data_IF_288382707858
#
_entry.id   IF_288382707858
#
_cell.length_a   1.000
_cell.length_b   1.000
_cell.length_c   1.000
_cell.angle_alpha   90.00
_cell.angle_beta   90.00
_cell.angle_gamma   90.00
#
_symmetry.space_group_name_H-M   'P 1'
#
loop_
_entity.id
_entity.type
_entity.pdbx_description
1 polymer ?
#
# COMPACT_ATOMS: atom_id res chain seq x y z
N UNK A 1 13.06 -0.10 22.94
CA UNK A 1 13.61 -1.95 23.02
C UNK A 1 12.79 -2.23 22.39
N UNK A 2 12.95 -2.76 21.11
CA UNK A 2 11.96 -4.01 20.22
C UNK A 2 11.16 -4.89 21.45
N UNK A 3 9.39 -4.58 21.35
CA UNK A 3 8.89 -5.61 22.37
C UNK A 3 9.24 -6.73 21.91
N UNK A 4 10.32 -7.75 22.50
CA UNK A 4 10.61 -8.91 22.17
C UNK A 4 9.22 -10.17 21.60
N UNK A 5 8.00 -9.55 21.93
CA UNK A 5 6.63 -10.43 21.92
C UNK A 5 6.06 -10.17 20.62
N UNK A 6 6.81 -9.11 20.09
CA UNK A 6 6.02 -9.00 18.57
C UNK A 6 6.44 -9.81 17.03
N UNK A 7 5.75 -10.72 16.78
CA UNK A 7 5.63 -11.77 15.99
C UNK A 7 6.19 -11.08 14.46
N UNK A 8 5.84 -9.63 14.21
CA UNK A 8 6.48 -9.39 13.30
C UNK A 8 7.73 -8.60 12.69
N UNK A 9 7.92 -8.69 14.36
CA UNK A 9 9.74 -8.46 14.62
C UNK A 9 10.57 -9.68 14.55
N UNK A 10 9.93 -10.94 14.95
CA UNK A 10 10.70 -11.87 14.88
C UNK A 10 10.89 -12.27 13.30
N UNK A 11 10.27 -11.88 12.34
CA UNK A 11 10.46 -12.30 11.29
C UNK A 11 11.29 -11.61 10.48
N UNK A 12 12.15 -10.58 10.70
CA UNK A 12 13.09 -9.72 10.61
C UNK A 12 12.09 -8.21 9.77
N UNK A 13 11.19 -8.13 9.79
CA UNK A 13 10.30 -6.82 9.44
C UNK A 13 10.02 -6.05 10.33
N UNK A 14 9.51 -4.67 10.56
CA UNK A 14 9.39 -3.87 11.27
C UNK A 14 8.88 -2.94 10.89
N UNK A 15 7.50 -2.66 11.50
CA UNK A 15 6.07 -2.16 11.30
C UNK A 15 6.76 -0.07 11.21
N UNK A 16 7.56 0.38 12.34
CA UNK A 16 7.73 1.58 12.38
C UNK A 16 9.42 2.41 11.74
N UNK A 17 9.94 0.79 11.16
CA UNK A 17 11.46 1.51 10.19
C UNK A 17 12.27 2.73 10.97
N UNK A 18 12.02 2.83 12.29
CA UNK A 18 12.79 3.92 12.99
C UNK A 18 14.19 4.09 12.64
N UNK A 19 15.17 2.79 12.42
CA UNK A 19 16.44 3.09 11.71
C UNK A 19 16.55 4.17 10.44
N UNK A 20 15.36 3.91 10.02
CA UNK A 20 15.57 4.76 8.63
C UNK A 20 15.11 5.98 8.55
N UNK A 21 13.93 6.21 9.85
CA UNK A 21 13.49 7.83 9.60
C UNK A 21 14.82 8.25 10.48
N UNK A 22 15.50 7.94 11.57
CA UNK A 22 16.48 8.52 12.15
C UNK A 22 17.33 9.21 11.48
N UNK A 23 18.01 8.32 10.27
CA UNK A 23 18.73 8.71 9.57
C UNK A 23 18.11 9.80 8.33
N UNK A 24 16.57 9.55 7.62
CA UNK A 24 15.99 10.54 6.70
C UNK A 24 15.43 11.53 7.26
N UNK A 25 15.69 12.17 8.59
CA UNK A 25 15.07 12.94 9.62
C UNK A 25 15.91 14.00 9.23
N UNK A 26 17.28 13.75 9.31
CA UNK A 26 18.29 14.93 8.81
C UNK A 26 18.35 15.44 7.72
N UNK A 27 17.79 14.45 6.92
CA UNK A 27 18.51 15.11 5.27
C UNK A 27 17.60 15.57 4.74
N UNK A 28 17.85 16.38 3.53
CA UNK A 28 17.08 17.43 2.43
C UNK A 28 15.72 17.09 2.42
N UNK A 29 14.70 17.65 2.86
CA UNK A 29 13.14 17.14 2.35
C UNK A 29 12.77 17.46 1.19
N UNK A 30 13.08 18.47 0.22
CA UNK A 30 12.85 19.06 -1.00
C UNK A 30 12.12 20.04 -0.70
N UNK A 31 11.61 20.91 -2.18
CA UNK A 31 10.82 21.82 -1.83
C UNK A 31 9.88 21.77 -0.97
N UNK A 32 8.97 20.72 -1.17
CA UNK A 32 7.96 20.51 -0.31
C UNK A 32 8.19 19.48 1.09
N UNK A 33 8.54 20.02 1.80
CA UNK A 33 8.72 19.18 3.22
C UNK A 33 7.62 18.39 3.27
N UNK A 34 6.37 18.74 3.51
CA UNK A 34 5.55 17.55 4.31
C UNK A 34 4.40 17.20 3.14
N UNK A 35 4.94 16.52 1.88
CA UNK A 35 4.68 16.25 0.83
C UNK A 35 4.92 14.55 1.29
N UNK A 36 3.98 13.95 0.23
CA UNK A 36 3.78 12.25 0.86
C UNK A 36 5.31 11.85 -0.28
N UNK A 37 5.70 11.69 -0.84
CA UNK A 37 7.24 11.54 -1.93
C UNK A 37 7.70 12.92 -1.65
N UNK A 38 9.26 12.76 -1.68
CA UNK A 38 10.36 13.50 -1.98
C UNK A 38 9.92 14.44 -3.22
N UNK A 39 9.88 15.90 -2.91
CA UNK A 39 9.95 16.71 -4.30
C UNK A 39 10.72 17.43 -4.68
N UNK A 40 11.35 17.38 -5.97
CA UNK A 40 12.81 17.89 -5.67
C UNK A 40 13.04 19.21 -7.19
N UNK A 41 13.39 20.17 -6.64
CA UNK A 41 14.07 21.46 -8.26
C UNK A 41 13.55 20.50 -9.25
N UNK A 42 13.26 20.79 -10.61
CA UNK A 42 13.18 20.07 -11.66
C UNK A 42 14.65 20.12 -12.48
N UNK A 43 15.50 19.19 -12.16
CA UNK A 43 16.84 19.37 -12.91
C UNK A 43 16.71 18.46 -14.26
N UNK A 44 15.63 17.84 -14.33
CA UNK A 44 15.77 17.00 -15.65
C UNK A 44 15.26 18.09 -17.00
N UNK A 45 14.57 18.99 -17.10
CA UNK A 45 14.40 19.78 -18.18
C UNK A 45 14.43 21.58 -17.51
N UNK A 46 14.80 21.82 -16.14
CA UNK A 46 15.02 23.40 -16.10
C UNK A 46 14.34 24.17 -15.42
N UNK A 47 12.87 23.52 -16.06
CA UNK A 47 11.68 25.02 -15.41
C UNK A 47 11.23 24.97 -14.04
N UNK A 48 11.51 26.40 -13.99
CA UNK A 48 11.24 26.52 -12.50
C UNK A 48 9.80 26.41 -12.05
N UNK A 49 8.57 26.67 -13.19
CA UNK A 49 7.48 26.42 -12.68
C UNK A 49 7.27 24.61 -12.47
N UNK A 50 8.09 23.84 -12.84
CA UNK A 50 8.05 22.82 -12.35
C UNK A 50 8.93 21.67 -11.53
N UNK A 51 8.89 20.71 -10.84
CA UNK A 51 9.50 19.74 -10.48
C UNK A 51 9.82 18.55 -10.35
N UNK A 52 10.25 18.00 -9.96
CA UNK A 52 10.75 16.20 -10.20
C UNK A 52 10.34 15.47 -8.75
N UNK A 53 9.43 14.15 -9.11
CA UNK A 53 8.74 13.16 -8.49
C UNK A 53 9.44 12.16 -8.61
N UNK A 54 10.48 11.74 -7.89
CA UNK A 54 10.43 9.95 -8.19
C UNK A 54 10.40 8.98 -7.38
N UNK A 55 9.67 7.90 -7.35
CA UNK A 55 9.70 7.08 -6.34
C UNK A 55 9.42 5.60 -6.87
N UNK A 56 10.74 4.73 -5.91
CA UNK A 56 10.80 3.70 -5.95
C UNK A 56 9.78 2.60 -4.82
N UNK A 57 9.36 1.68 -5.62
CA UNK A 57 8.57 0.54 -4.71
C UNK A 57 8.42 -0.59 -5.02
N UNK A 58 8.08 -1.57 -4.33
CA UNK A 58 7.47 -2.83 -5.22
C UNK A 58 6.55 -3.89 -4.96
N UNK A 59 6.57 -4.81 -5.33
CA UNK A 59 5.46 -6.01 -4.75
C UNK A 59 5.82 -6.68 -3.44
N UNK A 60 7.08 -6.66 -2.55
CA UNK A 60 7.21 -7.17 -1.69
C UNK A 60 7.42 -8.52 -1.43
N UNK A 61 6.99 -9.17 -0.96
CA UNK A 61 6.85 -10.44 -0.24
C UNK A 61 5.81 -11.26 -0.76
N UNK A 62 4.74 -10.34 -1.52
CA UNK A 62 3.79 -10.68 -2.15
C UNK A 62 3.74 -11.64 -3.54
N UNK A 63 4.93 -11.33 -4.03
CA UNK A 63 5.46 -11.82 -5.22
C UNK A 63 5.88 -14.01 -4.66
N UNK A 64 6.51 -13.94 -3.51
CA UNK A 64 6.49 -15.20 -3.08
C UNK A 64 5.31 -16.15 -3.25
N UNK A 65 3.82 -15.03 -2.92
CA UNK A 65 2.61 -16.65 -2.95
C UNK A 65 2.08 -16.50 -4.11
N UNK A 66 2.45 -15.51 -5.27
CA UNK A 66 2.15 -16.21 -6.70
C UNK A 66 3.49 -17.06 -6.89
N UNK A 67 4.53 -16.99 -6.25
CA UNK A 67 5.12 -18.18 -6.88
C UNK A 67 5.20 -19.34 -6.05
N UNK A 68 4.45 -19.59 -5.21
CA UNK A 68 3.93 -20.55 -4.37
C UNK A 68 2.65 -21.11 -5.22
N UNK A 69 2.02 -20.34 -5.72
CA UNK A 69 0.83 -20.36 -6.48
C UNK A 69 0.73 -20.89 -8.11
N UNK A 70 1.94 -20.57 -8.08
CA UNK A 70 2.50 -20.83 -9.92
C UNK A 70 2.95 -22.64 -9.57
N UNK A 71 3.89 -22.82 -8.40
CA UNK A 71 4.52 -23.99 -8.24
C UNK A 71 3.42 -25.04 -7.92
N UNK A 72 1.89 -24.62 -7.44
CA UNK A 72 1.06 -25.64 -7.47
C UNK A 72 0.47 -25.96 -8.67
N UNK A 73 -0.42 -24.74 -9.63
CA UNK A 73 -1.47 -24.63 -10.54
C UNK A 73 -0.54 -24.56 -11.71
N UNK A 74 0.45 -23.88 -11.93
CA UNK A 74 1.25 -23.99 -13.35
C UNK A 74 0.86 -23.10 -14.20
N UNK A 75 -0.51 -22.20 -13.48
CA UNK A 75 -0.44 -20.89 -14.25
C UNK A 75 0.96 -19.99 -13.88
N UNK A 76 1.15 -19.54 -15.26
CA UNK A 76 1.88 -17.72 -14.70
C UNK A 76 1.58 -16.76 -14.91
N UNK A 77 -0.15 -16.82 -15.58
CA UNK A 77 -0.68 -15.12 -15.11
C UNK A 77 -1.23 -14.77 -14.19
N UNK A 78 -1.26 -15.60 -12.76
CA UNK A 78 -0.94 -15.23 -10.92
C UNK A 78 -0.03 -13.91 -10.87
N UNK A 79 0.84 -13.99 -12.02
CA UNK A 79 1.71 -12.48 -11.69
C UNK A 79 1.35 -10.95 -12.36
N UNK A 80 0.59 -11.40 -13.18
CA UNK A 80 -0.23 -9.97 -13.71
C UNK A 80 -0.48 -9.18 -12.48
N UNK A 81 -0.86 -9.48 -11.27
CA UNK A 81 -1.33 -9.27 -10.04
C UNK A 81 0.11 -8.71 -9.42
N UNK A 82 1.31 -9.11 -9.69
CA UNK A 82 2.52 -8.96 -8.80
C UNK A 82 2.35 -7.23 -9.71
N UNK A 83 2.81 -7.53 -11.53
CA UNK A 83 3.18 -6.64 -11.93
C UNK A 83 2.30 -5.16 -11.22
N UNK A 84 0.87 -5.74 -11.26
CA UNK A 84 -0.13 -4.44 -10.81
C UNK A 84 0.52 -3.88 -9.85
N UNK A 85 1.07 -4.54 -8.58
CA UNK A 85 1.56 -4.91 -7.26
C UNK A 85 2.31 -3.41 -6.97
N UNK A 86 3.33 -3.94 -7.96
CA UNK A 86 4.67 -2.99 -8.30
C UNK A 86 4.60 -1.63 -8.47
N UNK A 87 3.38 -1.37 -9.65
CA UNK A 87 3.23 -0.72 -10.06
C UNK A 87 2.05 0.60 -9.40
N UNK A 88 1.50 0.06 -9.02
CA UNK A 88 0.18 0.46 -7.53
C UNK A 88 1.12 1.31 -6.84
N UNK A 89 2.02 0.44 -6.01
CA UNK A 89 2.88 1.44 -4.75
C UNK A 89 3.37 2.14 -4.97
N UNK A 90 4.14 2.42 -6.41
CA UNK A 90 4.35 3.60 -7.02
C UNK A 90 3.56 4.87 -7.23
N UNK A 91 2.39 4.57 -8.50
CA UNK A 91 1.73 5.46 -8.00
C UNK A 91 0.51 5.82 -7.54
N UNK A 92 -0.30 4.80 -6.46
CA UNK A 92 -0.90 5.73 -5.77
C UNK A 92 0.02 6.47 -4.53
N UNK A 93 1.27 6.37 -4.05
CA UNK A 93 2.03 7.28 -3.85
C UNK A 93 2.56 8.68 -4.43
N UNK A 94 2.71 8.41 -5.88
CA UNK A 94 2.34 10.04 -6.75
C UNK A 94 1.51 10.49 -6.45
N UNK A 95 0.33 9.97 -6.90
CA UNK A 95 -0.95 10.50 -6.65
C UNK A 95 -1.14 11.16 -5.03
N UNK A 96 -0.58 10.69 -4.16
CA UNK A 96 -0.47 11.39 -3.02
C UNK A 96 -0.08 12.69 -2.98
N UNK A 97 0.90 13.14 -3.56
CA UNK A 97 1.54 14.66 -4.28
C UNK A 97 0.90 15.10 -5.54
N UNK A 98 0.15 14.23 -5.79
CA UNK A 98 -0.85 15.39 -6.72
C UNK A 98 -0.25 14.75 -8.28
N UNK A 99 -0.06 13.93 -8.74
CA UNK A 99 0.85 13.38 -9.65
C UNK A 99 0.16 12.46 -10.25
N UNK A 100 -0.10 12.10 -11.47
CA UNK A 100 -1.29 10.83 -12.08
C UNK A 100 -1.18 11.30 -13.72
N UNK A 101 -0.36 12.54 -14.43
CA UNK A 101 -0.31 12.31 -15.35
C UNK A 101 1.10 12.33 -15.66
N UNK A 102 1.45 12.33 -16.99
CA UNK A 102 2.78 11.97 -17.81
C UNK A 102 3.69 11.37 -17.12
N UNK A 103 3.80 10.13 -16.30
CA UNK A 103 4.44 9.38 -15.70
C UNK A 103 5.32 8.81 -16.40
N UNK A 104 6.74 8.25 -16.22
CA UNK A 104 7.23 7.04 -17.18
C UNK A 104 7.79 6.22 -15.79
N UNK A 105 7.12 4.81 -16.02
CA UNK A 105 8.25 4.05 -14.73
C UNK A 105 8.64 2.69 -15.38
N UNK A 106 9.93 1.89 -15.04
CA UNK A 106 10.62 1.74 -15.45
C UNK A 106 10.55 0.28 -14.14
N UNK A 107 10.67 -0.86 -15.03
CA UNK A 107 10.32 -2.04 -13.94
C UNK A 107 11.56 -2.44 -13.43
N UNK A 108 11.79 -3.37 -12.24
CA UNK A 108 12.99 -4.61 -12.28
C UNK A 108 12.81 -5.31 -12.11
N UNK A 109 13.16 -6.23 -12.06
CA UNK A 109 13.17 -8.07 -11.90
C UNK A 109 14.35 -8.83 -11.41
N UNK A 110 14.65 -8.88 -10.04
CA UNK A 110 15.69 -9.86 -9.90
C UNK A 110 14.65 -11.11 -9.20
N UNK A 111 15.54 -12.06 -10.46
CA UNK A 111 14.98 -13.19 -9.93
C UNK A 111 15.92 -14.55 -9.61
N UNK A 112 15.65 -15.62 -8.95
CA UNK A 112 16.20 -17.13 -9.25
C UNK A 112 15.84 -17.43 -10.38
N UNK A 113 16.92 -17.33 -11.87
CA UNK A 113 16.63 -18.35 -12.91
C UNK A 113 16.12 -19.84 -13.09
N UNK A 114 16.35 -20.79 -11.67
CA UNK A 114 17.00 -21.67 -12.31
C UNK A 114 15.07 -22.35 -10.98
N UNK A 115 14.65 -21.27 -10.33
CA UNK A 115 12.88 -21.74 -9.85
C UNK A 115 12.24 -20.67 -10.29
N UNK A 116 12.83 -19.88 -11.52
CA UNK A 116 11.62 -18.54 -12.17
C UNK A 116 11.98 -18.78 -13.27
N UNK A 117 11.01 -19.52 -14.38
CA UNK A 117 11.49 -19.84 -15.89
C UNK A 117 10.94 -18.50 -16.74
N UNK A 118 11.21 -18.24 -18.07
CA UNK A 118 10.93 -17.50 -18.62
C UNK A 118 9.85 -17.02 -18.63
N UNK A 119 9.11 -18.26 -18.98
CA UNK A 119 7.08 -18.20 -19.22
C UNK A 119 6.60 -17.19 -18.00
N UNK A 120 7.15 -17.40 -17.07
CA UNK A 120 6.69 -16.12 -15.51
C UNK A 120 6.95 -15.06 -15.86
N UNK A 121 8.35 -14.82 -16.78
CA UNK A 121 9.27 -13.37 -16.50
C UNK A 121 8.00 -12.56 -17.87
N UNK A 122 7.75 -13.78 -18.82
CA UNK A 122 6.78 -12.79 -20.04
C UNK A 122 5.14 -12.84 -19.51
N UNK A 123 4.86 -13.18 -18.80
CA UNK A 123 3.68 -12.77 -17.78
C UNK A 123 3.89 -11.99 -17.22
N UNK A 124 5.00 -11.26 -16.08
CA UNK A 124 5.22 -10.01 -15.80
C UNK A 124 5.12 -9.01 -16.36
N UNK A 125 5.83 -9.23 -17.58
CA UNK A 125 5.75 -8.14 -19.24
C UNK A 125 4.62 -7.84 -19.23
N UNK A 126 4.16 -8.82 -19.89
CA UNK A 126 2.73 -8.89 -20.23
C UNK A 126 1.62 -7.96 -19.28
N UNK A 127 1.90 -8.84 -18.24
CA UNK A 127 0.74 -7.80 -17.19
C UNK A 127 1.19 -6.74 -16.45
N UNK A 128 2.04 -5.98 -17.06
CA UNK A 128 2.75 -4.52 -16.60
C UNK A 128 2.01 -3.64 -17.68
N UNK A 129 1.90 -4.01 -18.90
CA UNK A 129 1.56 -3.88 -20.45
C UNK A 129 0.38 -3.53 -20.35
N UNK A 130 -0.62 -4.55 -19.87
CA UNK A 130 -2.13 -4.93 -19.75
C UNK A 130 -2.64 -4.01 -18.74
N UNK A 131 -1.97 -3.41 -17.31
CA UNK A 131 -2.30 -3.09 -16.64
C UNK A 131 -2.02 -1.30 -16.51
N UNK A 132 -0.79 -1.32 -17.31
CA UNK A 132 -0.53 0.51 -17.98
C UNK A 132 -1.37 0.71 -19.02
N UNK A 133 -1.76 0.16 -19.69
CA UNK A 133 -3.08 0.17 -20.63
C UNK A 133 -4.73 0.28 -20.44
N UNK A 134 -4.80 -0.61 -19.15
CA UNK A 134 -5.87 0.19 -18.42
C UNK A 134 -5.85 1.16 -17.58
N UNK A 135 -4.83 1.44 -17.02
CA UNK A 135 -4.61 3.02 -16.04
C UNK A 135 -4.91 4.18 -17.67
N UNK A 136 -4.87 4.30 -19.00
CA UNK A 136 -4.41 5.09 -19.96
C UNK A 136 -6.05 5.09 -20.24
N UNK A 137 -6.90 3.97 -19.93
CA UNK A 137 -8.35 3.68 -20.76
C UNK A 137 -8.76 4.25 -19.63
N UNK A 138 -8.72 4.69 -18.45
CA UNK A 138 -9.17 5.42 -17.20
C UNK A 138 -8.94 6.97 -17.11
N UNK A 139 -7.72 7.31 -18.36
CA UNK A 139 -7.87 8.58 -18.00
C UNK A 139 -6.18 8.74 -17.46
N UNK A 140 -5.35 8.09 -17.32
CA UNK A 140 -3.78 8.06 -16.33
C UNK A 140 -3.26 8.06 -17.39
N UNK A 141 -2.39 9.05 -17.52
CA UNK A 141 -1.49 9.33 -18.65
C UNK A 141 -0.11 8.62 -18.05
N UNK A 142 0.46 7.56 -18.19
CA UNK A 142 1.62 6.38 -17.45
C UNK A 142 1.98 5.77 -18.75
N UNK A 143 3.30 5.54 -19.39
CA UNK A 143 3.90 4.84 -20.04
C UNK A 143 5.15 3.87 -19.61
N UNK A 144 5.34 2.84 -20.33
CA UNK A 144 6.68 2.09 -19.70
C UNK A 144 7.63 2.34 -20.24
N UNK A 145 8.43 2.82 -19.42
CA UNK A 145 10.25 2.88 -19.79
C UNK A 145 10.89 2.13 -20.03
N UNK A 146 10.15 1.17 -20.31
CA UNK A 146 11.09 -0.42 -20.18
C UNK A 146 11.52 -0.90 -18.59
N UNK A 147 12.80 -1.71 -18.31
CA UNK A 147 12.95 -2.13 -17.33
C UNK A 147 14.42 -2.77 -17.66
N UNK A 148 14.75 -3.66 -16.74
CA UNK A 148 15.54 -4.45 -16.50
C UNK A 148 15.47 -6.04 -15.78
N UNK A 149 16.34 -6.74 -16.15
CA UNK A 149 15.92 -8.42 -15.31
C UNK A 149 17.11 -8.96 -15.02
N UNK A 150 17.65 -8.81 -13.45
CA UNK A 150 19.02 -9.41 -13.25
C UNK A 150 18.27 -11.21 -12.71
N UNK A 151 19.36 -12.24 -12.90
CA UNK A 151 19.40 -13.35 -12.65
C UNK A 151 20.42 -13.66 -10.96
N UNK A 152 19.96 -12.97 -10.16
CA UNK A 152 20.44 -12.70 -8.95
C UNK A 152 20.33 -13.94 -7.43
N UNK A 153 20.30 -15.75 -8.11
CA UNK A 153 19.93 -16.61 -7.78
C UNK A 153 20.67 -16.89 -5.89
N UNK A 154 22.30 -16.16 -5.54
CA UNK A 154 22.10 -16.21 -5.14
C UNK A 154 21.59 -14.72 -3.40
N UNK A 155 20.63 -14.11 -4.43
CA UNK A 155 20.45 -12.71 -3.43
C UNK A 155 18.82 -13.11 -2.91
N UNK A 156 17.96 -13.89 -4.16
CA UNK A 156 16.72 -14.46 -3.89
C UNK A 156 16.33 -15.49 -4.19
N UNK A 157 15.68 -16.97 -3.64
CA UNK A 157 15.21 -17.96 -3.71
C UNK A 157 14.49 -18.08 -4.65
N UNK A 158 13.31 -16.87 -4.98
CA UNK A 158 12.34 -17.00 -5.74
C UNK A 158 12.53 -15.52 -6.81
N UNK A 159 11.89 -14.18 -6.71
CA UNK A 159 11.57 -13.12 -7.19
C UNK A 159 11.46 -11.81 -6.14
N UNK A 160 11.67 -11.10 -6.65
CA UNK A 160 11.57 -9.68 -6.35
C UNK A 160 11.14 -8.49 -7.22
N UNK A 161 9.96 -8.05 -6.91
CA UNK A 161 9.13 -7.67 -8.67
C UNK A 161 9.23 -5.83 -7.93
N UNK A 162 10.11 -5.04 -8.20
CA UNK A 162 10.37 -3.32 -8.24
C UNK A 162 10.00 -2.72 -9.24
N UNK A 163 9.20 -1.43 -9.10
CA UNK A 163 9.08 -0.27 -10.47
C UNK A 163 9.80 1.21 -10.16
N UNK A 164 9.96 1.99 -10.88
CA UNK A 164 10.86 3.31 -10.52
C UNK A 164 9.64 4.08 -11.29
N UNK A 165 8.56 5.20 -10.91
CA UNK A 165 8.12 5.97 -11.37
C UNK A 165 8.62 7.21 -11.31
N UNK A 166 8.64 8.39 -12.51
CA UNK A 166 9.21 8.96 -12.32
C UNK A 166 8.45 10.14 -13.37
N UNK A 167 8.21 11.73 -12.77
CA UNK A 167 7.20 13.01 -13.19
C UNK A 167 7.63 14.06 -12.93
N UNK A 168 7.20 14.74 -13.90
CA UNK A 168 7.59 16.26 -13.67
C UNK A 168 6.64 17.01 -13.83
N UNK A 169 5.82 17.46 -12.52
CA UNK A 169 4.54 18.29 -12.42
C UNK A 169 4.61 19.45 -12.35
N UNK A 170 3.52 20.65 -12.43
CA UNK A 170 3.78 21.81 -12.10
C UNK A 170 3.78 21.81 -10.44
N UNK A 171 4.68 22.85 -10.26
CA UNK A 171 4.36 22.73 -8.36
C UNK A 171 3.51 23.34 -8.30
N UNK A 172 2.60 24.24 -9.01
CA UNK A 172 0.94 24.35 -8.26
C UNK A 172 0.19 23.54 -8.25
N UNK A 173 0.48 22.19 -8.68
CA UNK A 173 -0.53 21.07 -8.45
C UNK A 173 -0.62 20.27 -7.40
N UNK A 174 1.15 20.61 -6.79
CA UNK A 174 1.48 19.78 -5.79
C UNK A 174 0.51 19.93 -4.51
N UNK A 175 -0.09 18.51 -4.06
CA UNK A 175 -0.53 18.25 -2.59
C UNK A 175 0.43 18.35 -1.50
N UNK A 176 0.00 18.88 -0.72
CA UNK A 176 1.39 18.80 0.24
C UNK A 176 0.51 18.93 1.58
N UNK A 177 0.83 17.44 2.03
CA UNK A 177 0.31 17.41 3.73
C UNK A 177 0.64 18.48 4.69
N UNK A 178 1.33 19.23 4.82
CA UNK A 178 1.57 19.98 5.72
C UNK A 178 0.31 21.35 5.69
N UNK A 179 -0.37 20.94 4.84
CA UNK A 179 -1.78 21.52 4.90
C UNK A 179 -2.84 21.01 5.84
N UNK A 180 -2.82 19.82 6.28
CA UNK A 180 -3.53 18.82 6.91
C UNK A 180 -3.67 19.88 8.61
N UNK A 181 -4.72 20.29 8.72
CA UNK A 181 -5.04 21.38 9.83
C UNK A 181 -5.93 20.97 10.75
N UNK A 182 -5.95 21.23 11.50
CA UNK A 182 -7.38 20.98 12.75
C UNK A 182 -8.63 21.66 11.75
N UNK A 183 -9.66 20.90 11.96
CA UNK A 183 -11.24 21.15 11.45
C UNK A 183 -11.14 20.74 9.76
N UNK A 184 -10.56 19.29 9.73
CA UNK A 184 -11.00 18.82 8.29
C UNK A 184 -11.84 17.53 8.26
N UNK A 185 -12.25 17.11 7.62
CA UNK A 185 -12.92 15.67 7.18
C UNK A 185 -11.82 14.77 7.12
N UNK A 186 -11.82 13.41 7.34
CA UNK A 186 -11.29 12.48 7.15
C UNK A 186 -11.78 11.82 6.17
N UNK A 187 -11.87 11.58 5.10
CA UNK A 187 -12.55 10.45 4.42
C UNK A 187 -11.56 9.22 3.64
N UNK A 188 -12.00 8.33 3.65
CA UNK A 188 -11.46 6.86 3.87
C UNK A 188 -12.31 6.03 2.89
N UNK A 189 -11.32 5.28 1.82
CA UNK A 189 -11.76 4.49 0.84
C UNK A 189 -11.54 3.29 0.95
N UNK A 190 -12.46 2.28 0.82
CA UNK A 190 -12.14 0.63 1.13
C UNK A 190 -11.29 0.45 -0.18
N UNK A 191 -11.10 -0.53 0.71
CA UNK A 191 -9.88 -1.44 0.17
C UNK A 191 -10.05 -2.69 -0.30
N UNK A 192 -11.36 -3.23 -0.04
CA UNK A 192 -12.08 -4.56 -0.86
C UNK A 192 -13.57 -4.52 -1.43
N UNK A 193 -14.03 -5.21 -1.53
CA UNK A 193 -15.04 -4.94 -2.51
C UNK A 193 -14.38 -5.54 -4.43
N UNK A 194 -15.64 -4.47 -5.03
CA UNK A 194 -15.34 -4.54 -6.33
C UNK A 194 -14.75 -2.94 -6.91
N UNK A 195 -14.28 -2.46 -7.64
CA UNK A 195 -14.76 -1.23 -8.56
C UNK A 195 -14.84 -1.70 -9.77
N UNK A 196 -14.98 -0.61 -10.37
CA UNK A 196 -15.35 -0.66 -11.98
C UNK A 196 -14.53 -0.83 -12.86
N UNK A 197 -13.23 -0.73 -12.12
CA UNK A 197 -12.19 -1.17 -13.38
C UNK A 197 -11.35 -2.29 -12.72
N UNK A 198 -12.23 -3.14 -12.06
CA UNK A 198 -11.33 -4.29 -11.46
C UNK A 198 -12.21 -5.42 -11.81
N UNK A 199 -11.51 -6.54 -12.19
CA UNK A 199 -12.19 -7.85 -13.15
C UNK A 199 -12.80 -8.61 -11.79
N UNK A 200 -12.26 -8.44 -10.87
CA UNK A 200 -12.86 -9.52 -9.67
C UNK A 200 -12.89 -8.92 -8.28
N UNK A 201 -13.39 -9.36 -7.22
CA UNK A 201 -13.76 -9.16 -6.05
C UNK A 201 -12.37 -8.94 -5.66
N UNK A 202 -11.80 -8.04 -4.78
CA UNK A 202 -10.63 -7.69 -3.80
C UNK A 202 -10.59 -7.84 -2.48
N UNK A 203 -9.75 -8.88 -2.02
CA UNK A 203 -10.11 -8.62 -0.71
C UNK A 203 -9.42 -7.83 0.20
N UNK A 204 -8.93 -6.33 -0.22
CA UNK A 204 -8.53 -5.53 0.34
C UNK A 204 -7.15 -5.60 1.26
N UNK A 205 -6.34 -6.77 1.08
CA UNK A 205 -5.65 -6.94 1.30
C UNK A 205 -4.37 -6.35 1.12
N UNK A 206 -3.83 -5.53 -0.12
CA UNK A 206 -3.35 -4.77 -0.33
C UNK A 206 -1.78 -5.40 -0.44
N UNK A 207 -0.54 -4.62 -0.38
CA UNK A 207 0.80 -4.97 -0.74
C UNK A 207 1.80 -5.27 0.45
N UNK A 208 1.40 -4.56 1.65
CA UNK A 208 1.86 -4.29 2.94
C UNK A 208 1.18 -5.12 4.25
N UNK A 209 2.25 -5.91 4.98
CA UNK A 209 2.41 -7.16 6.03
C UNK A 209 2.11 -7.89 5.18
N UNK A 210 1.94 -8.65 4.18
CA UNK A 210 2.32 -10.18 3.54
C UNK A 210 3.37 -10.82 4.07
N UNK A 211 4.42 -10.47 4.60
CA UNK A 211 5.08 -11.39 5.24
C UNK A 211 4.80 -11.88 6.36
N UNK A 212 3.93 -11.34 7.35
CA UNK A 212 3.36 -11.82 8.31
C UNK A 212 2.30 -13.09 8.39
N UNK A 213 1.02 -12.37 7.24
CA UNK A 213 0.20 -12.66 7.12
C UNK A 213 0.17 -13.77 6.24
N UNK A 214 1.15 -13.87 5.18
CA UNK A 214 1.14 -15.60 4.69
C UNK A 214 1.63 -16.58 6.19
N UNK A 215 2.49 -16.37 6.44
CA UNK A 215 3.33 -17.19 7.94
C UNK A 215 2.06 -17.34 8.62
N UNK A 216 1.16 -16.46 9.37
CA UNK A 216 0.25 -16.43 10.10
C UNK A 216 -0.80 -17.51 9.84
N UNK A 217 -0.87 -17.13 8.08
CA UNK A 217 -2.25 -18.05 7.63
C UNK A 217 -1.88 -19.60 6.91
N UNK A 218 -0.70 -19.65 6.32
CA UNK A 218 -0.72 -20.81 5.86
C UNK A 218 0.11 -21.82 6.55
N UNK A 219 -0.04 -23.20 6.05
CA UNK A 219 0.67 -24.00 6.87
C UNK A 219 1.69 -24.62 7.18
N UNK A 220 2.08 -25.51 7.72
CA UNK A 220 3.67 -26.18 7.34
C UNK A 220 3.97 -26.84 6.67
N UNK A 221 3.28 -27.28 5.08
CA UNK A 221 2.81 -28.26 3.86
C UNK A 221 3.59 -26.56 3.11
N UNK A 222 3.82 -25.60 3.32
CA UNK A 222 4.41 -24.75 2.66
C UNK A 222 5.56 -24.43 2.84
N UNK A 223 6.51 -24.93 4.33
CA UNK A 223 7.60 -25.26 5.06
C UNK A 223 8.37 -26.16 4.51
N UNK A 224 8.13 -26.87 4.22
CA UNK A 224 8.26 -28.45 4.01
C UNK A 224 8.30 -29.03 2.56
N UNK A 225 7.75 -27.92 1.82
CA UNK A 225 7.91 -27.97 0.29
C UNK A 225 8.43 -27.16 -0.36
N UNK A 226 8.18 -25.39 -0.02
CA UNK A 226 9.01 -24.96 -1.05
C UNK A 226 10.06 -24.23 0.30
N UNK A 227 11.14 -24.73 0.60
CA UNK A 227 11.96 -24.27 1.38
C UNK A 227 12.83 -22.54 1.42
N UNK A 228 12.60 -22.50 -0.41
CA UNK A 228 13.45 -21.23 -0.74
C UNK A 228 12.18 -19.97 -0.68
N UNK A 229 11.53 -19.97 -0.16
CA UNK A 229 10.42 -18.70 -0.18
C UNK A 229 10.38 -18.44 1.16
N UNK A 230 11.25 -18.24 1.95
CA UNK A 230 11.70 -17.90 3.79
C UNK A 230 13.20 -17.58 3.61
N UNK A 231 13.43 -16.64 4.84
CA UNK A 231 14.76 -16.84 5.51
C UNK A 231 14.71 -18.12 6.34
N UNK A 232 16.38 -18.76 5.75
CA UNK A 232 16.16 -20.31 6.44
C UNK A 232 16.77 -19.53 8.02
N UNK A 233 17.18 -18.20 8.50
CA UNK A 233 17.64 -17.72 10.19
C UNK A 233 15.83 -17.66 10.81
N UNK A 234 14.78 -17.95 10.15
CA UNK A 234 13.91 -17.01 10.99
C UNK A 234 13.62 -18.63 11.55
N UNK A 235 13.14 -18.59 13.08
CA UNK A 235 12.80 -19.61 13.52
C UNK A 235 11.54 -20.43 13.16
N UNK A 236 11.78 -21.74 13.10
CA UNK A 236 11.06 -22.30 12.03
C UNK A 236 9.09 -22.27 13.25
N UNK A 237 9.30 -22.09 14.31
CA UNK A 237 7.59 -21.72 14.84
C UNK A 237 7.21 -20.36 14.45
N UNK A 238 7.80 -19.50 13.71
CA UNK A 238 7.57 -18.16 13.53
C UNK A 238 7.04 -18.53 11.35
N UNK A 239 7.69 -19.51 10.84
CA UNK A 239 7.48 -19.29 9.91
C UNK A 239 6.11 -20.52 9.06
N UNK A 240 5.11 -20.03 8.14
CA UNK A 240 4.07 -20.94 7.55
C UNK A 240 3.50 -21.86 8.94
N UNK A 241 2.85 -20.88 9.66
CA UNK A 241 2.45 -21.53 11.13
C UNK A 241 1.01 -21.79 11.77
N UNK A 242 0.35 -21.28 10.18
CA UNK A 242 -1.19 -21.08 10.13
C UNK A 242 -1.91 -22.37 9.99
N UNK A 243 -3.07 -22.30 9.65
CA UNK A 243 -3.88 -24.05 9.54
C UNK A 243 -4.63 -23.77 7.96
N UNK A 244 -4.06 -23.28 7.24
CA UNK A 244 -4.61 -23.10 5.96
C UNK A 244 -4.03 -23.37 4.88
N UNK A 245 -4.34 -23.69 3.73
CA UNK A 245 -3.85 -24.34 2.51
C UNK A 245 -4.48 -22.92 1.35
N UNK A 246 -3.67 -22.80 0.36
CA UNK A 246 -4.40 -21.73 -0.92
C UNK A 246 -5.42 -21.65 -1.04
N UNK A 247 -5.68 -22.71 -1.77
CA UNK A 247 -7.20 -23.63 -1.82
C UNK A 247 -8.13 -23.56 -0.86
N UNK A 248 -7.55 -23.30 0.28
CA UNK A 248 -9.23 -23.47 1.89
C UNK A 248 -9.45 -22.24 1.45
N UNK A 249 -11.32 -22.68 1.87
CA UNK A 249 -12.02 -21.52 1.72
C UNK A 249 -11.85 -20.56 2.97
N UNK A 250 -11.72 -19.00 2.43
CA UNK A 250 -11.64 -18.18 4.09
C UNK A 250 -12.88 -17.98 4.35
N UNK A 251 -12.85 -18.11 5.40
CA UNK A 251 -14.06 -17.61 6.58
C UNK A 251 -14.93 -16.27 6.38
N UNK A 252 -16.29 -16.03 6.18
CA UNK A 252 -17.15 -14.99 5.65
C UNK A 252 -16.80 -14.35 4.54
N UNK A 253 -16.00 -15.22 3.46
CA UNK A 253 -16.16 -14.74 2.45
C UNK A 253 -16.00 -15.84 1.13
N UNK A 254 -16.26 -15.12 -0.57
CA UNK A 254 -16.19 -15.87 -1.60
C UNK A 254 -15.23 -16.60 -1.88
N UNK A 255 -13.98 -15.75 -1.41
CA UNK A 255 -12.16 -15.80 -1.78
C UNK A 255 -12.01 -17.56 -1.15
N UNK A 256 -10.99 -18.20 -1.82
CA UNK A 256 -10.18 -19.19 -1.14
C UNK A 256 -8.86 -18.38 -0.40
N UNK A 257 -8.40 -18.32 0.80
CA UNK A 257 -7.13 -18.38 1.43
C UNK A 257 -5.88 -17.48 0.20
N UNK A 258 -5.58 -18.04 -0.49
CA UNK A 258 -4.70 -18.11 -1.77
C UNK A 258 -5.12 -16.94 -2.61
N UNK A 259 -6.64 -16.86 -2.93
CA UNK A 259 -7.04 -15.59 -3.33
C UNK A 259 -7.19 -14.46 -2.77
N UNK A 260 -7.56 -14.33 -1.29
CA UNK A 260 -7.45 -12.64 -0.92
C UNK A 260 -6.20 -12.98 -0.54
N UNK A 261 -5.22 -13.68 -0.04
CA UNK A 261 -3.72 -12.90 -0.59
C UNK A 261 -3.07 -12.52 -1.51
N UNK A 262 -3.67 -13.05 -2.66
CA UNK A 262 -3.02 -12.75 -3.76
C UNK A 262 -4.28 -11.44 -4.81
N UNK A 263 -5.30 -11.23 -3.87
CA UNK A 263 -5.58 -10.43 -4.63
C UNK A 263 -4.99 -8.70 -5.29
N UNK A 264 -4.83 -8.46 -6.22
CA UNK A 264 -3.92 -7.43 -6.75
C UNK A 264 -4.17 -5.88 -5.99
N UNK A 265 -3.38 -5.27 -5.64
CA UNK A 265 -3.12 -4.15 -5.08
C UNK A 265 -4.29 -2.93 -6.25
N UNK A 266 -5.33 -2.58 -5.43
CA UNK A 266 -6.73 -1.78 -6.07
C UNK A 266 -5.51 -0.71 -6.23
N UNK A 267 -5.83 0.32 -7.49
CA UNK A 267 -5.45 1.76 -7.12
C UNK A 267 -6.01 2.56 -7.23
N UNK A 268 -5.85 3.82 -6.58
CA UNK A 268 -7.06 5.02 -6.16
C UNK A 268 -6.62 6.06 -7.16
N UNK A 269 -5.60 6.41 -8.34
CA UNK A 269 -4.92 7.30 -9.20
C UNK A 269 -5.87 7.62 -10.01
N UNK A 270 -7.16 6.98 -10.67
CA UNK A 270 -8.22 7.93 -11.72
C UNK A 270 -9.03 8.15 -10.65
N UNK A 271 -9.64 8.24 -9.67
CA UNK A 271 -10.22 8.88 -8.09
C UNK A 271 -9.79 9.74 -7.81
N UNK A 272 -8.64 9.88 -7.01
CA UNK A 272 -7.80 10.87 -6.74
C UNK A 272 -7.62 12.20 -7.80
N UNK A 273 -7.50 11.77 -9.17
CA UNK A 273 -7.47 13.01 -10.33
C UNK A 273 -8.95 13.29 -10.27
N UNK A 274 -10.13 12.93 -9.73
CA UNK A 274 -11.29 13.36 -10.53
C UNK A 274 -11.29 14.15 -9.07
N UNK A 275 -11.27 13.28 -7.83
CA UNK A 275 -11.18 14.35 -6.67
C UNK A 275 -10.77 15.87 -6.89
N UNK A 276 -9.37 15.64 -7.34
CA UNK A 276 -8.80 17.03 -7.21
C UNK A 276 -9.00 17.70 -8.37
N UNK A 277 -9.79 16.86 -9.63
CA UNK A 277 -10.42 18.23 -10.38
C UNK A 277 -11.65 18.76 -10.17
N UNK A 278 -12.48 18.19 -9.10
CA UNK A 278 -13.71 18.82 -8.53
C UNK A 278 -13.52 19.62 -7.39
N UNK A 279 -12.30 19.41 -6.33
CA UNK A 279 -12.36 19.75 -5.53
C UNK A 279 -10.88 21.11 -4.72
N UNK A 280 -10.04 20.64 -6.17
CA UNK A 280 -8.93 21.38 -6.09
C UNK A 280 -8.18 21.56 -4.73
N UNK A 281 -7.81 23.10 -4.53
CA UNK A 281 -6.75 22.82 -3.44
C UNK A 281 -7.36 22.90 -1.76
N UNK A 282 -8.58 22.67 -2.19
CA UNK A 282 -9.40 22.22 -0.64
C UNK A 282 -9.28 20.56 -0.34
N UNK A 283 -8.58 20.14 -1.28
CA UNK A 283 -7.68 18.42 -1.34
C UNK A 283 -6.43 18.97 -0.22
N UNK A 284 -6.79 19.00 1.21
CA UNK A 284 -5.51 19.54 2.68
C UNK A 284 -4.48 17.96 2.28
N UNK A 285 -4.89 17.34 1.59
CA UNK A 285 -3.59 15.78 1.80
C UNK A 285 -4.68 14.96 1.46
N UNK A 286 -3.65 13.76 1.06
CA UNK A 286 -4.22 12.67 0.69
C UNK A 286 -2.69 11.79 1.57
N UNK A 287 -3.40 10.71 2.03
CA UNK A 287 -2.11 9.60 2.88
C UNK A 287 -2.64 8.11 2.37
N UNK A 288 -1.82 6.93 1.40
CA UNK A 288 -1.88 5.91 1.17
C UNK A 288 -1.32 5.33 2.49
N UNK A 289 -2.52 4.68 3.10
CA UNK A 289 -1.88 3.62 4.47
C UNK A 289 -1.49 2.22 3.89
N UNK A 290 -0.28 2.24 3.76
CA UNK A 290 1.06 1.76 2.83
C UNK A 290 1.52 1.12 4.42
N UNK A 291 2.52 0.82 4.38
CA UNK A 291 3.43 0.81 5.58
C UNK A 291 2.86 1.46 6.19
N UNK A 292 3.13 1.35 7.57
CA UNK A 292 2.39 1.81 9.09
C UNK A 292 0.77 1.95 8.78
N UNK A 293 0.41 1.44 8.22
CA UNK A 293 -1.34 1.10 8.15
C UNK A 293 -2.44 2.37 8.49
N UNK A 294 -3.09 2.25 9.24
CA UNK A 294 -3.73 3.15 10.08
C UNK A 294 -3.11 4.78 11.15
N UNK A 295 -1.34 4.36 11.27
CA UNK A 295 -0.96 5.00 11.97
C UNK A 295 -0.54 6.02 11.20
N UNK A 296 -0.07 5.49 9.17
CA UNK A 296 1.05 6.49 8.75
C UNK A 296 0.26 8.45 8.77
N UNK A 297 -1.01 8.78 8.94
CA UNK A 297 -1.43 9.82 8.96
C UNK A 297 -0.58 10.73 10.10
N UNK A 298 0.23 10.13 11.08
CA UNK A 298 0.86 11.14 12.60
C UNK A 298 1.95 11.41 11.96
N UNK A 299 2.49 11.11 10.37
CA UNK A 299 3.55 11.78 9.89
C UNK A 299 3.37 13.23 9.16
N UNK A 300 1.87 13.40 8.99
CA UNK A 300 1.55 14.51 8.27
C UNK A 300 0.88 16.05 9.34
N UNK A 301 1.06 16.75 8.40
CA UNK A 301 0.55 18.52 9.58
C UNK A 301 1.56 18.45 10.84
N UNK A 302 1.26 19.50 11.85
CA UNK A 302 1.65 19.56 12.62
C UNK A 302 0.58 20.17 13.85
N UNK A 303 0.88 19.37 15.18
CA UNK A 303 -0.37 19.93 16.35
C UNK A 303 -1.36 19.26 15.58
N UNK A 304 -1.34 18.21 15.00
CA UNK A 304 -2.81 17.81 14.42
C UNK A 304 -3.02 16.43 15.83
N UNK A 305 -4.48 16.24 16.18
CA UNK A 305 -5.25 15.02 16.55
C UNK A 305 -6.34 14.71 15.62
N UNK A 306 -5.59 13.42 15.21
CA UNK A 306 -6.42 12.48 13.79
C UNK A 306 -7.75 11.98 14.80
N UNK A 307 -8.74 12.09 14.69
CA UNK A 307 -9.74 10.90 15.49
C UNK A 307 -10.22 10.40 14.47
N UNK A 308 -10.27 9.24 14.82
CA UNK A 308 -10.92 8.05 13.35
C UNK A 308 -12.05 7.29 14.28
N UNK A 309 -13.06 7.29 14.08
CA UNK A 309 -14.35 7.09 15.20
C UNK A 309 -15.52 6.51 14.02
N UNK A 310 -15.27 6.22 13.12
CA UNK A 310 -15.95 5.81 11.95
C UNK A 310 -15.74 5.16 10.82
N UNK A 311 -14.74 4.21 11.63
CA UNK A 311 -13.65 3.44 10.10
C UNK A 311 -15.06 1.94 9.95
N UNK A 312 -14.31 1.44 8.59
CA UNK A 312 -15.15 0.21 8.00
C UNK A 312 -14.82 -0.54 8.77
N UNK A 313 -15.65 -1.75 8.75
CA UNK A 313 -15.70 -3.17 9.16
C UNK A 313 -14.53 -3.95 8.36
N UNK A 314 -13.46 -4.51 9.24
CA UNK A 314 -11.95 -5.25 8.44
C UNK A 314 -12.83 -5.95 7.80
N UNK A 315 -12.39 -6.16 7.00
CA UNK A 315 -12.41 -7.19 5.98
C UNK A 315 -12.17 -8.83 6.09
N UNK A 316 -12.64 -9.86 5.81
CA UNK A 316 -12.46 -11.07 6.21
C UNK A 316 -11.52 -11.35 6.16
N UNK A 317 -10.62 -11.46 5.41
CA UNK A 317 -8.95 -11.67 5.67
C UNK A 317 -7.77 -10.50 6.76
N UNK A 318 -8.48 -9.88 7.15
CA UNK A 318 -7.67 -9.30 8.85
C UNK A 318 -8.43 -9.88 9.26
N UNK A 319 -9.82 -9.98 9.24
CA UNK A 319 -10.83 -10.59 10.40
C UNK A 319 -9.52 -11.80 11.07
N UNK A 320 -9.30 -12.71 10.61
CA UNK A 320 -8.67 -14.11 10.16
C UNK A 320 -7.44 -14.12 10.24
N UNK A 321 -6.75 -13.35 9.84
CA UNK A 321 -5.09 -12.99 10.21
C UNK A 321 -5.20 -12.74 11.88
N UNK A 322 -6.25 -12.09 12.32
CA UNK A 322 -6.14 -11.44 13.59
C UNK A 322 -6.48 -12.83 14.06
N UNK A 323 -7.74 -13.37 13.96
CA UNK A 323 -7.94 -14.88 14.68
C UNK A 323 -7.06 -15.67 15.24
N UNK A 324 -6.03 -15.70 13.47
CA UNK A 324 -5.24 -17.29 13.77
C UNK A 324 -4.09 -16.72 14.92
N UNK A 325 -3.49 -15.11 14.35
CA UNK A 325 -2.41 -14.96 14.75
C UNK A 325 -2.47 -14.71 16.40
N UNK A 326 -3.34 -14.05 16.92
CA UNK A 326 -3.94 -13.84 18.10
C UNK A 326 -3.32 -12.01 18.26
N UNK A 327 -2.68 -11.67 17.35
CA UNK A 327 -2.41 -10.18 17.22
C UNK A 327 -3.12 -9.01 17.49
N UNK A 328 -2.46 -7.93 18.67
CA UNK A 328 -3.59 -7.28 19.02
C UNK A 328 -3.75 -5.79 17.82
N UNK A 329 -5.13 -5.31 18.43
CA UNK A 329 -6.16 -4.14 17.57
C UNK A 329 -4.56 -3.30 17.21
N UNK A 330 -3.98 -3.34 18.14
CA UNK A 330 -2.66 -1.94 18.08
C UNK A 330 -1.95 -2.66 16.73
N UNK A 331 -1.13 -3.97 16.78
CA UNK A 331 -0.38 -4.00 15.97
C UNK A 331 -1.36 -4.49 14.66
N UNK A 332 -2.51 -4.81 14.56
CA UNK A 332 -3.46 -4.91 13.16
C UNK A 332 -3.54 -3.54 12.53
N UNK A 333 -3.77 -2.38 13.59
CA UNK A 333 -3.74 -1.00 13.08
C UNK A 333 -2.30 -0.25 12.04
N UNK A 334 -1.46 -0.85 12.94
CA UNK A 334 -0.17 -0.35 12.58
C UNK A 334 0.25 -1.28 11.42
N UNK A 335 0.21 -2.53 11.30
CA UNK A 335 0.28 -3.16 10.03
C UNK A 335 -0.45 -3.27 8.77
N UNK A 336 -1.37 -3.21 9.00
CA UNK A 336 -2.36 -3.40 7.93
C UNK A 336 -3.58 -2.15 7.75
N UNK A 337 -4.16 -2.10 6.97
CA UNK A 337 -5.11 -1.09 6.22
C UNK A 337 -5.92 -1.25 6.80
N UNK A 338 -6.02 -2.32 7.44
CA UNK A 338 -8.16 -2.75 7.78
C UNK A 338 -8.98 -2.35 7.36
N UNK A 339 -9.51 -1.74 5.91
CA UNK A 339 -10.59 -2.16 5.19
C UNK A 339 -10.40 -0.76 4.51
N UNK A 340 -9.74 0.44 4.49
CA UNK A 340 -9.20 1.38 3.94
C UNK A 340 -7.49 1.83 3.93
N UNK A 341 -7.43 1.85 2.34
CA UNK A 341 -5.87 2.19 1.80
C UNK A 341 -5.85 3.46 1.43
N UNK A 342 -7.02 4.35 1.64
CA UNK A 342 -6.53 5.77 0.94
C UNK A 342 -7.57 6.38 1.91
N UNK A 343 -6.82 7.44 2.38
CA UNK A 343 -7.39 8.96 3.22
C UNK A 343 -7.19 10.12 2.68
N UNK A 344 -7.91 11.08 2.34
CA UNK A 344 -8.10 12.05 2.21
C UNK A 344 -8.65 13.88 3.02
N UNK A 345 -7.78 14.10 2.99
CA UNK A 345 -8.20 15.34 4.20
C UNK A 345 -8.39 16.37 3.30
N UNK A 346 -10.15 16.85 3.38
CA UNK A 346 -10.61 18.35 2.86
C UNK A 346 -11.51 19.19 4.18
N UNK A 347 -12.40 19.99 3.17
CA UNK A 347 -12.94 21.01 4.20
C UNK A 347 -14.31 20.15 3.97
N UNK A 348 -14.75 20.05 5.30
CA UNK A 348 -16.17 19.41 5.67
C UNK A 348 -17.46 19.45 4.37
N UNK A 349 -17.66 20.81 3.88
CA UNK A 349 -18.40 20.75 2.80
C UNK A 349 -18.08 20.15 1.69
N UNK A 350 -16.55 19.89 1.62
CA UNK A 350 -16.50 18.98 0.36
C UNK A 350 -16.54 17.32 0.42
N UNK A 351 -16.91 16.46 1.82
CA UNK A 351 -17.04 15.73 2.03
C UNK A 351 -18.23 14.78 1.06
N UNK A 352 -19.51 15.37 1.13
CA UNK A 352 -20.60 14.63 0.15
C UNK A 352 -20.10 14.52 -1.32
N UNK A 353 -19.57 15.25 -1.86
CA UNK A 353 -19.03 14.93 -3.36
C UNK A 353 -17.80 14.59 -3.29
N UNK A 354 -16.97 14.02 -2.19
CA UNK A 354 -15.77 13.23 -2.97
C UNK A 354 -16.41 12.00 -2.52
N UNK A 355 -17.54 11.98 -1.89
CA UNK A 355 -17.94 10.05 -1.60
C UNK A 355 -19.09 9.78 -2.71
N UNK A 356 -19.27 11.21 -3.21
CA UNK A 356 -20.23 10.49 -4.37
C UNK A 356 -19.40 10.54 -5.81
N UNK A 357 -18.30 11.25 -5.56
CA UNK A 357 -17.29 10.88 -6.79
C UNK A 357 -16.71 9.29 -6.56
N UNK A 358 -16.38 8.98 -5.28
CA UNK A 358 -15.93 7.69 -5.18
C UNK A 358 -17.49 6.47 -5.54
N UNK A 359 -18.40 7.05 -5.41
CA UNK A 359 -19.48 6.17 -5.72
C UNK A 359 -19.24 5.84 -7.55
N UNK A 360 -19.20 6.81 -7.77
CA UNK A 360 -18.92 6.24 -9.78
C UNK A 360 -18.09 5.28 -10.10
N UNK A 361 -17.07 5.04 -9.17
CA UNK A 361 -16.06 4.16 -8.79
C UNK A 361 -16.12 3.06 -8.42
N UNK A 362 -17.75 2.65 -8.33
CA UNK A 362 -17.72 1.35 -7.21
C UNK A 362 -17.29 1.37 -5.96
N UNK A 363 -16.14 2.37 -5.66
CA UNK A 363 -15.87 2.03 -4.27
C UNK A 363 -16.04 2.98 -3.34
N UNK A 364 -16.60 2.15 -2.11
CA UNK A 364 -16.91 2.69 -0.93
C UNK A 364 -15.99 3.89 -0.21
N UNK A 365 -16.83 4.63 0.11
CA UNK A 365 -15.91 5.86 0.69
C UNK A 365 -17.41 6.21 1.81
N UNK A 366 -16.36 7.37 3.01
CA UNK A 366 -17.24 7.80 3.91
C UNK A 366 -16.57 8.76 4.73
N UNK A 367 -17.40 9.38 5.51
CA UNK A 367 -16.31 10.73 6.61
C UNK A 367 -15.98 9.43 7.45
N UNK A 368 -14.63 9.10 7.47
CA UNK A 368 -13.95 7.89 8.99
C UNK A 368 -13.70 8.71 10.04
N UNK A 369 -13.68 10.02 10.31
CA UNK A 369 -13.05 10.68 11.25
C UNK A 369 -13.02 12.16 10.82
N UNK A 370 -12.36 13.01 11.67
CA UNK A 370 -12.06 14.40 11.83
C UNK A 370 -10.40 14.84 12.09
N UNK A 371 -10.09 16.07 12.00
CA UNK A 371 -8.79 16.60 12.68
C UNK A 371 -9.25 17.52 13.39
N UNK A 372 -8.32 17.69 14.59
CA UNK A 372 -8.29 18.03 16.11
C UNK A 372 -7.37 18.84 16.05
N UNK A 373 -6.55 20.02 17.20
CA UNK A 373 -6.02 20.18 17.52
C UNK A 373 -5.25 19.34 18.64
N UNK A 374 -4.26 19.10 18.82
CA UNK A 374 -2.98 18.11 19.54
C UNK A 374 -3.50 18.82 21.02
N UNK A 375 -3.54 17.77 21.39
CA UNK A 375 -3.45 18.32 23.40
C UNK A 375 -1.96 17.98 23.79
N UNK A 376 -1.62 17.47 22.68
CA UNK A 376 0.06 17.37 23.41
C UNK A 376 0.81 18.56 23.85
N UNK A 377 1.62 18.56 25.08
CA UNK A 377 2.27 20.03 25.36
C UNK A 377 3.36 20.01 24.38
N UNK A 378 3.85 18.96 24.00
CA UNK A 378 5.07 19.42 22.89
C UNK A 378 4.67 19.58 21.32
N UNK A 379 3.10 19.66 21.47
CA UNK A 379 2.65 20.16 20.09
C UNK A 379 3.02 18.62 19.03
N UNK A 380 3.08 17.21 19.16
CA UNK A 380 3.17 16.45 18.80
C UNK A 380 1.66 15.80 17.98
N UNK A 381 1.50 15.27 16.93
CA UNK A 381 0.44 14.69 16.62
C UNK A 381 -0.19 13.57 17.65
N UNK A 382 -1.25 13.20 17.24
CA UNK A 382 -1.72 12.29 18.03
C UNK A 382 -2.47 11.22 17.32
N UNK A 383 -3.32 10.65 17.69
CA UNK A 383 -4.61 9.34 16.64
C UNK A 383 -5.08 8.86 17.95
N UNK A 384 -6.18 8.82 17.20
CA UNK A 384 -7.40 8.07 17.96
C UNK A 384 -7.86 7.52 17.35
N UNK A 385 -7.89 6.49 17.36
CA UNK A 385 -8.81 5.09 16.94
C UNK A 385 -10.22 4.56 17.52
N UNK A 386 -11.23 5.11 17.39
CA UNK A 386 -12.71 4.76 18.22
C UNK A 386 -13.47 4.10 17.75
N UNK A 387 -13.08 2.84 18.61
CA UNK A 387 -14.97 1.62 18.29
C UNK A 387 -15.89 1.94 19.55
N UNK A 388 -17.08 1.25 19.49
CA UNK A 388 -17.73 0.83 20.62
C UNK A 388 -17.50 0.92 21.40
N UNK A 389 -16.46 -0.19 21.77
CA UNK A 389 -15.76 -0.60 23.00
C UNK A 389 -14.40 -0.29 23.81
N UNK A 390 -13.99 0.49 22.79
CA UNK A 390 -12.66 0.51 22.67
C UNK A 390 -11.71 2.28 22.22
N UNK A 391 -10.41 2.24 22.73
CA UNK A 391 -10.01 3.51 21.98
C UNK A 391 -8.62 3.26 21.81
N UNK A 392 -8.62 3.15 20.56
CA UNK A 392 -6.35 3.11 20.36
C UNK A 392 -5.71 4.17 20.33
N UNK A 393 -5.27 4.35 20.93
CA UNK A 393 -4.06 5.90 21.27
C UNK A 393 -3.04 5.60 20.44
N UNK A 394 -2.41 6.72 20.16
CA UNK A 394 -1.30 6.41 19.16
C UNK A 394 -0.73 8.03 18.82
N UNK A 395 1.00 8.00 19.10
CA UNK A 395 1.27 9.31 18.90
C UNK A 395 2.24 9.88 20.46
#
# INVERSE_FOLDING_TARGET
MQDSNNRYAKRGVSSSKQEVHDVVDHMDKGLFPGTFCKVTEDLLTGDPERCNVIHSDGAGTKSILAYISYMENGDPKVFHGIAQDSIVMNLDDLACVGVWDRVVLSSTVNRNARNFPGEVLAALIEGTEDFLQNLRDLGVDVQSGGGETADVGDITGTVAVDSCAVAIPFRSQIINNSNITPGLSIIGFASDGQSSYERTENSGIGSNGLTSARHELLSKHYYQNYPETFDPKTDQEYVYCGPYQMDDPLKNSNLTVGQALLSPTRTYVPLLKEIYQNIGKDLKGAVHCSGGGQTKCLRFGSGVRFIKDNLFNPPPIFQEIKAVSGTTDEEMHQVYNMGHRLEIFCKPEHADKVIEISANFNIDAKTIGRTERTMSENGKNQLEIRSENKTLKYG
#
